data_IF_177616828773
#
_entry.id   IF_177616828773
#
_cell.length_a   1.000
_cell.length_b   1.000
_cell.length_c   1.000
_cell.angle_alpha   90.00
_cell.angle_beta   90.00
_cell.angle_gamma   90.00
#
_symmetry.space_group_name_H-M   'P 1'
#
loop_
_entity.id
_entity.type
_entity.pdbx_description
1 polymer ?
#
# COMPACT_ATOMS: atom_id res chain seq x y z
N UNK A 1 -1.99 -15.90 -17.45
CA UNK A 1 -1.63 -15.70 -16.02
C UNK A 1 -2.30 -14.42 -15.75
N UNK A 2 -4.34 -15.09 -15.51
CA UNK A 2 -4.87 -13.39 -15.08
C UNK A 2 -4.12 -13.02 -14.04
N UNK A 3 -3.81 -11.23 -14.14
CA UNK A 3 -3.17 -10.37 -13.22
C UNK A 3 -4.98 -10.29 -12.78
N UNK A 4 -4.86 -10.82 -11.68
CA UNK A 4 -6.22 -10.47 -10.57
C UNK A 4 -6.19 -8.48 -10.40
N UNK A 5 -6.66 -8.15 -11.03
CA UNK A 5 -6.66 -6.71 -11.22
C UNK A 5 -7.26 -5.84 -9.95
N UNK A 6 -6.96 -6.02 -8.82
CA UNK A 6 -7.19 -5.41 -7.39
C UNK A 6 -8.06 -4.28 -8.09
N UNK A 7 -8.79 -3.75 -7.32
CA UNK A 7 -8.88 -2.57 -7.40
C UNK A 7 -8.82 -1.41 -6.44
N UNK A 8 -8.18 -0.48 -6.69
CA UNK A 8 -7.41 0.88 -5.81
C UNK A 8 -8.46 1.42 -5.21
N UNK A 9 -9.57 1.36 -4.90
CA UNK A 9 -10.69 1.50 -3.88
C UNK A 9 -10.25 0.42 -2.68
N UNK A 10 -10.38 -1.13 -2.89
CA UNK A 10 -10.22 -1.61 -1.91
C UNK A 10 -9.16 -2.30 -1.36
N UNK A 11 -7.75 -1.89 -1.86
CA UNK A 11 -6.57 -1.98 -1.68
C UNK A 11 -6.18 -1.03 -0.45
N UNK A 12 -6.88 0.98 -1.01
CA UNK A 12 -7.05 1.70 0.50
C UNK A 12 -7.85 1.22 1.49
N UNK A 13 -9.60 0.77 1.42
CA UNK A 13 -10.24 0.02 2.08
C UNK A 13 -9.49 -0.69 3.30
N UNK A 14 -8.53 -1.25 2.63
CA UNK A 14 -8.18 -2.77 3.46
C UNK A 14 -6.79 -1.75 4.37
N UNK A 15 -6.16 -0.98 3.52
CA UNK A 15 -4.97 -0.20 4.54
C UNK A 15 -6.04 0.59 5.51
N UNK A 16 -6.89 0.97 5.42
CA UNK A 16 -7.72 2.06 6.12
C UNK A 16 -7.71 1.26 7.49
N UNK A 17 -8.36 -0.18 7.35
CA UNK A 17 -8.83 -1.10 8.87
C UNK A 17 -7.66 -1.68 9.32
N UNK A 18 -6.37 -1.56 8.55
CA UNK A 18 -4.80 -2.17 9.22
C UNK A 18 -4.14 -1.32 8.99
N UNK A 19 -4.03 0.24 9.59
CA UNK A 19 -2.60 1.25 9.20
C UNK A 19 -1.43 0.59 9.53
N UNK A 20 -1.17 0.22 10.49
CA UNK A 20 -0.23 -0.43 11.14
C UNK A 20 0.65 -2.05 10.63
N UNK A 21 1.74 -2.21 10.74
CA UNK A 21 2.23 -2.98 10.19
C UNK A 21 2.53 -3.63 11.41
N UNK A 22 2.14 -5.15 11.12
CA UNK A 22 2.17 -6.40 11.93
C UNK A 22 2.08 -7.59 10.90
N UNK A 23 2.45 -8.42 11.45
CA UNK A 23 2.44 -9.39 11.43
C UNK A 23 1.07 -10.58 11.08
N UNK A 24 -0.14 -9.57 12.24
CA UNK A 24 -1.41 -9.90 11.65
C UNK A 24 -1.81 -9.39 10.62
N UNK A 25 -1.50 -8.09 10.18
CA UNK A 25 -1.70 -7.65 8.97
C UNK A 25 -1.13 -8.32 7.67
N UNK A 26 -0.41 -8.90 7.91
CA UNK A 26 0.87 -9.50 7.16
C UNK A 26 -0.13 -10.93 6.47
N UNK A 27 -0.31 -11.79 7.76
CA UNK A 27 -1.09 -13.04 7.69
C UNK A 27 -2.43 -12.43 6.94
N UNK A 28 -3.22 -11.53 7.12
CA UNK A 28 -4.52 -11.34 6.19
C UNK A 28 -4.02 -10.35 4.95
N UNK A 29 -2.80 -10.11 4.72
CA UNK A 29 -2.96 -9.55 3.44
C UNK A 29 -2.76 -11.29 2.46
N UNK A 30 -1.93 -12.27 3.29
CA UNK A 30 -2.14 -13.68 2.28
C UNK A 30 -3.59 -14.12 2.24
N UNK A 31 -4.24 -14.59 3.28
CA UNK A 31 -5.67 -14.93 3.38
C UNK A 31 -6.89 -14.22 3.03
N UNK A 32 -6.75 -12.85 2.66
CA UNK A 32 -8.31 -12.45 2.46
C UNK A 32 -7.88 -11.49 0.66
N UNK A 33 -6.93 -11.18 0.43
CA UNK A 33 -6.39 -10.70 -0.65
C UNK A 33 -5.12 -11.75 -1.24
N UNK A 34 -4.98 -12.61 -1.62
CA UNK A 34 -4.47 -13.96 -2.15
C UNK A 34 -3.21 -12.89 -2.68
N UNK A 35 -2.77 -12.14 -2.04
CA UNK A 35 -1.44 -11.72 -2.80
C UNK A 35 0.05 -11.62 -2.12
N UNK A 36 1.19 -11.70 -1.57
CA UNK A 36 2.36 -11.87 -1.23
C UNK A 36 2.22 -10.16 -0.59
N UNK A 37 2.91 -9.96 0.21
CA UNK A 37 3.16 -8.55 1.28
C UNK A 37 3.66 -7.72 0.06
N UNK A 38 4.84 -8.16 -0.46
CA UNK A 38 5.73 -7.10 -1.62
C UNK A 38 4.21 -6.67 -2.65
N UNK A 39 3.97 -7.84 -3.13
CA UNK A 39 2.96 -7.32 -4.13
C UNK A 39 1.82 -6.04 -3.53
N UNK A 40 1.27 -6.65 -2.17
CA UNK A 40 0.34 -5.57 -1.82
C UNK A 40 0.68 -4.14 -1.37
N UNK A 41 1.87 -4.31 -0.92
CA UNK A 41 2.37 -2.63 -0.65
C UNK A 41 3.29 -2.06 -2.69
N UNK A 42 3.15 -2.87 -3.39
CA UNK A 42 3.69 -2.14 -4.99
C UNK A 42 1.97 -1.69 -5.46
N UNK A 43 0.87 -2.51 -4.93
CA UNK A 43 0.20 -2.40 -5.70
C UNK A 43 -0.62 -0.84 -4.64
N UNK A 44 -0.70 -1.22 -3.55
CA UNK A 44 -1.21 -0.12 -2.82
C UNK A 44 -0.38 1.54 -3.06
N UNK A 45 0.79 1.49 -3.31
CA UNK A 45 1.36 2.80 -3.61
C UNK A 45 0.83 3.13 -4.79
N UNK A 46 0.92 2.18 -6.13
CA UNK A 46 -0.19 2.82 -7.15
C UNK A 46 -1.58 3.22 -7.29
N UNK A 47 -2.80 2.61 -6.09
CA UNK A 47 -3.78 2.78 -5.79
C UNK A 47 -3.57 4.26 -5.07
N UNK A 48 -3.17 4.29 -4.49
CA UNK A 48 -2.65 6.01 -3.29
C UNK A 48 -2.13 7.28 -4.77
N UNK A 49 -1.61 6.37 -5.94
CA UNK A 49 -1.87 7.62 -6.86
C UNK A 49 -2.54 7.87 -8.04
N UNK A 50 -3.95 6.76 -7.91
CA UNK A 50 -4.54 6.77 -9.02
C UNK A 50 -5.62 7.72 -8.28
N UNK A 51 -6.34 8.13 -9.16
CA UNK A 51 -7.53 9.10 -9.67
C UNK A 51 -8.87 8.70 -8.35
N UNK A 52 -8.81 7.17 -8.90
CA UNK A 52 -10.42 6.60 -8.24
C UNK A 52 -9.92 6.19 -7.12
N UNK A 53 -8.59 5.72 -6.46
CA UNK A 53 -8.13 5.66 -4.79
C UNK A 53 -7.97 6.53 -4.41
N UNK A 54 -8.03 8.29 -4.71
CA UNK A 54 -7.65 9.10 -4.21
C UNK A 54 -9.05 10.00 -3.79
N UNK A 55 -9.68 9.78 -4.77
CA UNK A 55 -11.41 10.11 -4.60
C UNK A 55 -12.04 9.33 -3.40
N UNK A 56 -12.04 7.92 -3.55
CA UNK A 56 -13.33 7.38 -2.78
C UNK A 56 -11.97 6.80 -0.97
N UNK A 57 -10.95 7.33 -1.11
CA UNK A 57 -9.87 7.41 0.13
C UNK A 57 -8.72 8.17 0.22
N UNK A 58 -9.42 9.62 0.11
CA UNK A 58 -7.93 10.91 -0.07
C UNK A 58 -7.08 10.77 1.38
N UNK A 59 -7.80 10.77 2.41
CA UNK A 59 -6.73 10.71 3.91
C UNK A 59 -5.58 9.45 3.69
N UNK A 60 -6.07 7.92 3.57
CA UNK A 60 -5.06 7.17 3.54
C UNK A 60 -4.36 7.52 2.11
N UNK A 61 -5.09 7.48 1.02
CA UNK A 61 -3.77 7.57 0.04
C UNK A 61 -2.93 8.45 0.11
N UNK A 62 -2.98 9.70 0.55
CA UNK A 62 -2.05 10.46 1.08
C UNK A 62 -0.79 9.64 2.41
N UNK A 63 -1.73 9.38 2.95
CA UNK A 63 -0.91 9.14 4.09
C UNK A 63 0.61 7.60 3.64
N UNK A 64 0.05 6.97 2.38
CA UNK A 64 0.44 6.22 1.77
C UNK A 64 1.81 6.64 0.99
N UNK A 65 1.26 7.72 0.56
CA UNK A 65 2.09 8.76 -0.31
C UNK A 65 3.08 8.98 0.61
N UNK A 66 3.19 9.60 1.49
CA UNK A 66 3.98 10.22 2.74
C UNK A 66 5.03 9.30 3.27
N UNK A 67 4.65 7.98 3.60
CA UNK A 67 5.51 6.86 4.21
C UNK A 67 6.35 6.16 3.09
N UNK A 68 6.13 6.42 2.00
CA UNK A 68 6.76 5.64 0.83
C UNK A 68 7.63 6.92 0.48
N UNK A 69 7.99 8.40 0.28
CA UNK A 69 8.42 9.51 0.29
C UNK A 69 9.59 9.18 1.42
N UNK A 70 9.01 9.30 2.76
CA UNK A 70 10.00 8.71 3.85
C UNK A 70 10.37 7.89 3.65
N UNK A 71 10.13 6.77 3.04
CA UNK A 71 11.51 5.43 2.76
C UNK A 71 12.38 6.09 2.16
N UNK A 72 11.62 6.36 0.84
CA UNK A 72 12.74 6.63 0.20
C UNK A 72 14.37 7.53 0.33
N UNK A 73 13.65 8.61 0.95
CA UNK A 73 14.73 9.37 2.02
C UNK A 73 15.73 8.87 2.96
N UNK A 74 15.05 7.69 3.16
CA UNK A 74 15.93 6.61 4.53
C UNK A 74 16.87 5.93 3.41
N UNK A 75 16.46 5.49 2.60
CA UNK A 75 17.23 4.80 1.94
C UNK A 75 18.78 5.66 1.09
N UNK A 76 18.20 6.72 0.87
CA UNK A 76 19.20 7.89 0.37
C UNK A 76 20.65 8.19 1.04
N UNK A 77 19.51 8.32 2.28
CA UNK A 77 20.74 8.85 3.26
C UNK A 77 21.49 7.43 4.03
N UNK A 78 21.19 6.47 3.63
CA UNK A 78 22.15 5.33 4.02
C UNK A 78 23.01 4.76 2.82
N UNK A 79 22.68 5.01 1.59
CA UNK A 79 23.65 4.91 0.48
C UNK A 79 24.42 6.02 0.69
N UNK A 80 24.52 7.31 1.01
CA UNK A 80 25.13 8.23 1.22
C UNK A 80 26.09 8.44 2.37
N UNK A 81 26.10 7.36 3.61
CA UNK A 81 27.07 7.50 4.75
C UNK A 81 27.82 6.19 3.98
#
# INVERSE_FOLDING_TARGET
MDHVRMDPTALLAFETRHPYQSSAKNERIRRELGITEVRYYVLLGRAARSAEGIAAHPVTARLVRERAAQRAQQRERRSAA
#
